data_IF_787014638457
#
_entry.id   IF_787014638457
#
_cell.length_a   1.000
_cell.length_b   1.000
_cell.length_c   1.000
_cell.angle_alpha   90.00
_cell.angle_beta   90.00
_cell.angle_gamma   90.00
#
_symmetry.space_group_name_H-M   'P 1'
#
loop_
_entity.id
_entity.type
_entity.pdbx_description
1 polymer ?
#
# COMPACT_ATOMS: atom_id res chain seq x y z
N UNK A 1 -0.60 -7.83 -3.12
CA UNK A 1 -0.91 -6.57 -3.20
C UNK A 1 -0.35 -5.94 -1.76
N UNK A 2 0.05 -4.62 -2.00
CA UNK A 2 0.39 -3.88 -0.77
C UNK A 2 0.20 -2.72 -0.41
N UNK A 3 -0.11 -2.87 1.03
CA UNK A 3 -1.00 -1.21 1.73
C UNK A 3 0.06 -0.50 2.28
N UNK A 4 0.12 1.09 2.21
CA UNK A 4 1.13 1.78 3.14
C UNK A 4 0.22 2.33 4.29
N UNK A 5 0.09 1.50 5.35
CA UNK A 5 -0.28 1.62 5.98
C UNK A 5 -0.45 3.45 7.19
N UNK A 6 -1.78 4.41 7.17
CA UNK A 6 -2.09 5.55 7.42
C UNK A 6 -1.71 6.55 6.18
N UNK A 7 -1.15 6.54 4.93
CA UNK A 7 -0.89 7.30 4.00
C UNK A 7 -2.06 7.98 3.22
N UNK A 8 -2.79 9.06 3.27
CA UNK A 8 -3.78 9.52 2.94
C UNK A 8 -4.14 9.50 1.21
N UNK A 9 -4.70 8.20 0.59
CA UNK A 9 -4.21 8.53 -0.70
C UNK A 9 -5.44 9.57 -1.45
N UNK A 10 -5.41 10.63 -0.82
CA UNK A 10 -5.97 11.69 -2.03
C UNK A 10 -5.72 11.77 -3.22
N UNK A 11 -6.62 11.36 -4.21
CA UNK A 11 -6.48 11.18 -5.91
C UNK A 11 -6.51 10.53 -6.22
N UNK A 12 -5.59 9.11 -5.17
CA UNK A 12 -4.67 8.06 -5.54
C UNK A 12 -5.39 6.90 -5.43
N UNK A 13 -6.68 6.59 -4.39
CA UNK A 13 -7.40 5.55 -4.17
C UNK A 13 -7.37 3.91 -4.42
N UNK A 14 -6.88 4.30 -5.76
CA UNK A 14 -6.45 2.30 -6.53
C UNK A 14 -5.48 2.70 -6.26
N UNK A 15 -4.39 2.87 -5.37
CA UNK A 15 -3.20 2.65 -4.98
C UNK A 15 -2.92 2.52 -4.05
N UNK A 16 -4.25 2.46 -3.37
CA UNK A 16 -3.96 2.24 -1.67
C UNK A 16 -4.27 0.62 -1.02
N UNK A 17 -4.16 -0.51 -2.08
CA UNK A 17 -3.60 -1.66 -2.00
C UNK A 17 -4.67 -2.69 -1.30
N UNK A 18 -5.85 -2.23 -0.89
CA UNK A 18 -6.92 -3.40 -0.35
C UNK A 18 -7.43 -4.01 -1.87
N UNK A 19 -6.53 -5.35 -1.48
CA UNK A 19 -6.95 -6.36 -2.85
C UNK A 19 -8.84 -6.82 -2.61
N UNK A 20 -10.07 -6.40 -3.68
CA UNK A 20 -10.95 -6.39 -3.92
C UNK A 20 -11.59 -5.24 -3.53
N UNK A 21 -10.75 -4.25 -3.32
CA UNK A 21 -11.36 -2.86 -2.66
C UNK A 21 -11.54 -2.05 -3.42
N UNK A 22 -9.96 -1.52 -3.23
CA UNK A 22 -9.23 -0.20 -3.85
C UNK A 22 -8.15 -0.73 -5.13
N UNK A 23 -7.80 -1.87 -5.36
CA UNK A 23 -7.01 -2.82 -6.68
C UNK A 23 -7.60 -4.32 -6.66
N UNK A 24 -7.37 -4.61 -7.77
CA UNK A 24 -7.06 -6.29 -7.54
C UNK A 24 -5.64 -6.81 -7.13
N UNK A 25 -4.95 -8.14 -6.46
CA UNK A 25 -4.36 -8.31 -6.24
C UNK A 25 -3.71 -8.90 -7.29
N UNK A 26 -1.93 -8.93 -7.55
CA UNK A 26 -0.98 -8.70 -8.77
C UNK A 26 -0.77 -10.00 -8.90
N UNK A 27 -1.04 -10.56 -10.18
CA UNK A 27 -0.69 -12.11 -9.94
C UNK A 27 0.81 -12.66 -9.84
N UNK A 28 1.36 -13.47 -9.49
CA UNK A 28 2.31 -13.83 -10.08
C UNK A 28 3.34 -13.82 -11.16
N UNK A 29 4.28 -13.30 -11.48
CA UNK A 29 5.41 -12.64 -12.42
C UNK A 29 4.61 -11.65 -12.93
N UNK A 30 3.70 -10.63 -12.38
CA UNK A 30 3.17 -9.13 -13.18
C UNK A 30 3.79 -8.08 -11.82
N UNK A 31 3.84 -7.22 -12.42
CA UNK A 31 3.97 -5.53 -11.74
C UNK A 31 3.06 -4.81 -11.77
N UNK A 32 3.18 -4.06 -10.93
CA UNK A 32 2.14 -3.02 -10.20
C UNK A 32 2.95 -1.90 -9.86
N UNK A 33 2.92 -0.67 -10.60
CA UNK A 33 3.50 0.80 -9.89
C UNK A 33 2.60 1.21 -8.97
N UNK A 34 2.87 1.70 -7.69
CA UNK A 34 1.62 2.52 -7.43
C UNK A 34 2.48 3.96 -7.53
N UNK A 35 1.47 4.65 -7.70
CA UNK A 35 1.65 6.09 -7.99
C UNK A 35 0.62 7.24 -6.60
N UNK A 36 0.82 7.57 -5.99
CA UNK A 36 0.49 8.77 -5.34
C UNK A 36 1.27 9.75 -4.51
N UNK A 37 0.64 10.70 -3.88
CA UNK A 37 1.51 11.74 -2.97
C UNK A 37 1.24 11.98 -1.95
N UNK A 38 2.17 11.83 -1.08
CA UNK A 38 2.02 12.32 0.50
C UNK A 38 1.86 13.73 0.53
N UNK A 39 0.64 13.90 1.07
CA UNK A 39 0.18 15.25 1.30
C UNK A 39 0.04 15.87 2.77
N UNK A 40 1.15 16.25 3.29
CA UNK A 40 0.75 17.51 4.18
C UNK A 40 0.64 16.02 5.59
N UNK A 41 1.92 14.93 5.10
CA UNK A 41 1.67 14.27 6.28
C UNK A 41 3.41 13.65 6.96
N UNK A 42 3.77 13.79 7.76
CA UNK A 42 5.56 12.99 7.88
C UNK A 42 5.17 12.53 9.07
N UNK A 43 5.97 11.46 9.33
CA UNK A 43 5.99 10.55 10.62
C UNK A 43 6.44 9.15 10.06
N UNK A 44 6.17 8.54 10.96
CA UNK A 44 6.30 6.72 10.82
C UNK A 44 5.41 5.55 10.68
N UNK A 45 4.72 5.58 9.26
CA UNK A 45 4.29 4.81 9.09
C UNK A 45 5.08 3.18 8.72
N UNK A 46 4.11 2.17 8.19
CA UNK A 46 4.31 0.82 7.53
C UNK A 46 4.14 0.60 5.77
N UNK A 47 4.46 -0.37 5.39
CA UNK A 47 3.81 -1.07 4.83
C UNK A 47 3.63 -2.68 4.79
N UNK A 48 2.57 -3.59 4.10
CA UNK A 48 2.72 -4.77 4.77
C UNK A 48 1.57 -4.94 3.36
N UNK A 49 1.65 -6.84 3.27
CA UNK A 49 1.13 -7.30 1.95
C UNK A 49 -0.86 -7.10 2.75
N UNK A 50 -1.63 -6.58 1.95
CA UNK A 50 -2.92 -6.67 1.91
C UNK A 50 -4.16 -7.88 1.15
N UNK A 51 -3.34 -8.86 1.15
CA UNK A 51 -4.13 -10.19 0.42
C UNK A 51 -4.20 -11.14 1.37
N UNK A 52 -5.46 -11.33 1.88
CA UNK A 52 -5.97 -13.09 2.55
C UNK A 52 -4.69 -12.56 3.83
N UNK A 53 -4.01 -13.77 4.41
CA UNK A 53 -3.24 -13.64 5.95
C UNK A 53 -1.81 -12.91 5.06
N UNK A 54 -1.17 -12.83 4.04
CA UNK A 54 -0.32 -12.79 3.81
C UNK A 54 0.70 -11.51 4.75
N UNK A 55 -0.05 -10.55 5.01
CA UNK A 55 0.37 -9.53 6.06
C UNK A 55 1.46 -10.52 7.48
N UNK A 56 1.76 -11.18 7.44
CA UNK A 56 2.63 -11.88 8.46
C UNK A 56 3.88 -12.28 7.62
N UNK A 57 3.74 -12.17 6.24
CA UNK A 57 4.97 -12.15 5.57
C UNK A 57 5.89 -11.41 4.63
N UNK A 58 4.90 -9.78 4.84
CA UNK A 58 5.82 -9.10 3.79
C UNK A 58 4.97 -7.74 4.76
N UNK A 59 5.79 -7.27 5.49
CA UNK A 59 6.00 -6.16 6.10
C UNK A 59 7.24 -5.37 5.98
N UNK A 60 6.96 -3.85 6.55
CA UNK A 60 8.56 -3.09 6.93
C UNK A 60 8.11 -1.66 6.98
N UNK A 61 9.22 -0.83 7.99
CA UNK A 61 8.44 0.68 8.05
C UNK A 61 8.87 1.60 6.35
N UNK A 62 7.47 2.13 6.62
CA UNK A 62 7.79 3.25 5.80
C UNK A 62 7.65 5.10 6.43
N UNK A 63 9.23 5.54 6.27
CA UNK A 63 9.16 6.57 6.93
C UNK A 63 9.30 7.87 5.95
N UNK A 64 8.65 8.95 6.56
CA UNK A 64 8.42 10.08 5.35
C UNK A 64 8.80 11.84 6.29
N UNK A 65 10.29 12.21 6.32
CA UNK A 65 10.52 12.87 6.60
C UNK A 65 9.93 14.57 6.48
#
# INVERSE_FOLDING_TARGET
SIHIHGIRQYGSNRFDGVAGITQMAIAPGETFVQEFQVLNQTGTFYYHAHVGVQDDTIQGPFIVH
#
